data_IF_792088265399
#
_entry.id   IF_792088265399
#
_cell.length_a   1.000
_cell.length_b   1.000
_cell.length_c   1.000
_cell.angle_alpha   90.00
_cell.angle_beta   90.00
_cell.angle_gamma   90.00
#
_symmetry.space_group_name_H-M   'P 1'
#
loop_
_entity.id
_entity.type
_entity.pdbx_description
1 polymer ?
#
# COMPACT_ATOMS: atom_id res chain seq x y z
N UNK A 1 18.30 1.21 5.18
CA UNK A 1 19.10 1.17 3.28
C UNK A 1 20.09 1.59 2.95
N UNK A 2 21.26 1.22 2.34
CA UNK A 2 22.00 2.23 1.42
C UNK A 2 21.06 3.83 0.41
N UNK A 3 21.50 5.08 0.68
CA UNK A 3 21.14 5.69 0.04
C UNK A 3 22.03 6.18 -1.20
N UNK A 4 23.13 5.43 -0.86
CA UNK A 4 24.27 6.04 -1.94
C UNK A 4 24.12 4.67 -2.80
N UNK A 5 23.69 3.89 -3.31
CA UNK A 5 23.71 2.56 -4.05
C UNK A 5 23.82 3.20 -5.36
N UNK A 6 23.53 4.52 -5.89
CA UNK A 6 23.48 4.70 -7.41
C UNK A 6 22.14 4.15 -8.07
N UNK A 7 21.47 3.64 -7.21
CA UNK A 7 19.71 3.20 -7.71
C UNK A 7 18.92 4.69 -7.33
N UNK A 8 18.53 4.08 -6.24
CA UNK A 8 17.56 4.89 -5.73
C UNK A 8 17.99 6.90 -5.57
N UNK A 9 17.28 7.39 -6.55
CA UNK A 9 17.02 8.78 -6.56
C UNK A 9 16.85 9.32 -5.35
N UNK A 10 17.00 10.62 -5.20
CA UNK A 10 16.38 11.16 -3.70
C UNK A 10 15.22 11.11 -3.65
N UNK A 11 14.25 10.96 -4.48
CA UNK A 11 12.57 10.99 -3.89
C UNK A 11 12.36 9.12 -3.31
N UNK A 12 13.33 8.22 -3.40
CA UNK A 12 13.19 7.10 -2.94
C UNK A 12 13.76 7.10 -1.49
N UNK A 13 14.05 8.02 -1.03
CA UNK A 13 14.90 8.30 0.48
C UNK A 13 13.60 8.45 1.30
N UNK A 14 12.55 9.00 1.26
CA UNK A 14 11.34 8.97 2.21
C UNK A 14 11.15 7.56 2.70
N UNK A 15 11.55 6.47 1.45
CA UNK A 15 11.45 4.82 2.57
C UNK A 15 12.48 5.01 3.44
N UNK A 16 13.52 5.20 3.28
CA UNK A 16 14.84 5.37 4.05
C UNK A 16 14.35 5.67 5.55
N UNK A 17 13.81 6.79 4.98
CA UNK A 17 14.01 7.63 6.30
C UNK A 17 12.57 7.62 7.30
N UNK A 18 11.54 7.19 6.43
CA UNK A 18 10.33 6.55 7.52
C UNK A 18 11.11 4.79 8.53
N UNK A 19 11.26 4.42 7.39
CA UNK A 19 12.17 3.16 8.02
C UNK A 19 13.02 3.09 9.04
N UNK A 20 14.23 3.97 9.09
CA UNK A 20 15.05 4.29 10.53
C UNK A 20 13.80 5.30 11.21
N UNK A 21 12.75 5.97 11.30
CA UNK A 21 12.08 6.10 12.47
C UNK A 21 11.34 5.38 13.08
N UNK A 22 10.47 4.28 12.18
CA UNK A 22 9.98 2.42 12.49
C UNK A 22 10.89 1.80 13.61
N UNK A 23 12.22 2.07 13.01
CA UNK A 23 12.79 1.11 13.51
C UNK A 23 13.34 1.62 15.04
N UNK A 24 13.06 2.86 15.49
CA UNK A 24 12.95 3.45 16.73
C UNK A 24 12.33 2.51 17.42
N UNK A 25 11.12 2.30 17.22
CA UNK A 25 10.39 1.58 18.32
C UNK A 25 9.29 2.35 19.01
N UNK A 26 9.82 4.08 18.66
CA UNK A 26 9.45 5.32 19.31
C UNK A 26 7.84 5.93 19.12
N UNK A 27 7.45 5.28 17.87
CA UNK A 27 5.58 6.03 17.34
C UNK A 27 5.30 4.85 17.04
N UNK A 28 4.26 4.83 16.97
CA UNK A 28 3.26 3.76 17.04
C UNK A 28 2.38 4.19 15.07
N UNK A 29 2.74 5.28 14.84
CA UNK A 29 2.48 6.08 13.41
C UNK A 29 3.52 7.23 12.98
N UNK A 30 3.78 6.94 12.01
CA UNK A 30 4.83 8.11 10.86
C UNK A 30 4.16 8.89 10.07
N UNK A 31 3.96 9.95 10.00
CA UNK A 31 3.61 10.64 8.80
C UNK A 31 4.49 11.33 7.45
N UNK A 32 4.79 10.95 6.49
CA UNK A 32 5.63 11.16 5.65
C UNK A 32 4.88 12.49 4.75
N UNK A 33 5.12 13.36 4.56
CA UNK A 33 4.95 14.66 4.06
C UNK A 33 6.21 15.49 3.02
N UNK A 34 6.13 15.51 1.67
CA UNK A 34 6.17 16.06 0.56
C UNK A 34 6.76 17.63 1.02
N UNK A 35 7.71 17.77 0.95
CA UNK A 35 7.98 19.41 1.10
C UNK A 35 6.81 20.46 0.40
N UNK A 36 6.42 20.27 -0.71
CA UNK A 36 5.44 20.90 -1.43
C UNK A 36 4.36 20.74 -0.98
N UNK A 37 4.17 19.80 -0.05
CA UNK A 37 2.81 19.99 0.49
C UNK A 37 2.29 20.61 1.86
N UNK A 38 0.89 21.04 2.00
CA UNK A 38 0.43 21.77 2.71
C UNK A 38 -0.75 21.50 3.45
N UNK A 39 -0.61 21.40 4.75
CA UNK A 39 -2.24 22.01 5.82
C UNK A 39 -3.26 22.60 5.25
N UNK A 40 -4.10 22.34 4.92
CA UNK A 40 -5.20 23.13 4.25
C UNK A 40 -6.65 23.31 5.57
N UNK A 41 -6.80 22.18 6.28
CA UNK A 41 -7.62 22.58 7.14
C UNK A 41 -6.77 21.73 8.81
N UNK A 42 -6.33 23.27 9.32
CA UNK A 42 -6.16 23.19 10.22
C UNK A 42 -6.61 22.44 11.69
N UNK A 43 -8.23 22.76 11.29
CA UNK A 43 -8.56 22.12 12.84
C UNK A 43 -8.97 21.00 13.06
N UNK A 44 -8.67 19.91 12.24
CA UNK A 44 -8.89 18.52 11.45
C UNK A 44 -7.53 18.00 12.14
N UNK A 45 -7.61 16.96 12.97
CA UNK A 45 -5.92 16.12 13.83
C UNK A 45 -6.10 14.92 13.25
N UNK A 46 -4.81 14.24 13.05
CA UNK A 46 -4.44 13.22 12.11
C UNK A 46 -4.90 11.97 12.71
N UNK A 47 -5.47 12.15 13.99
CA UNK A 47 -6.15 11.18 15.00
C UNK A 47 -7.77 10.47 14.28
N UNK A 48 -7.97 12.32 14.08
CA UNK A 48 -9.46 11.92 13.76
C UNK A 48 -9.72 11.13 12.15
N UNK A 49 -8.22 11.52 11.32
CA UNK A 49 -8.18 10.91 10.27
C UNK A 49 -7.81 9.29 10.54
N UNK A 50 -6.87 9.08 11.09
CA UNK A 50 -6.84 7.04 12.05
C UNK A 50 -8.21 6.77 11.95
N UNK A 51 -8.86 7.81 12.89
CA UNK A 51 -10.23 6.98 13.56
C UNK A 51 -11.19 6.93 12.37
N UNK A 52 -11.49 7.94 11.45
CA UNK A 52 -12.30 7.55 10.18
C UNK A 52 -11.91 6.68 9.44
N UNK A 53 -11.15 6.21 9.01
CA UNK A 53 -10.36 4.97 8.14
C UNK A 53 -10.31 3.61 9.11
N UNK A 54 -10.13 3.57 10.51
CA UNK A 54 -10.13 2.65 11.25
C UNK A 54 -11.52 2.14 11.39
N UNK A 55 -12.33 3.20 11.74
CA UNK A 55 -13.92 2.61 12.06
C UNK A 55 -14.99 2.41 10.68
N UNK A 56 -13.87 3.18 9.45
CA UNK A 56 -15.07 2.63 8.00
C UNK A 56 -14.34 1.10 7.88
N UNK A 57 -13.57 0.94 8.14
CA UNK A 57 -13.62 -0.63 8.19
C UNK A 57 -14.79 -2.03 8.66
N UNK A 58 -15.53 -0.98 9.39
CA UNK A 58 -16.73 -1.88 10.08
C UNK A 58 -17.98 -1.62 9.33
N UNK A 59 -17.52 -0.45 8.15
CA UNK A 59 -18.95 -0.03 7.93
C UNK A 59 -18.87 0.01 6.18
N UNK A 60 -17.73 -0.17 5.36
CA UNK A 60 -17.82 -0.10 4.26
C UNK A 60 -17.92 -1.84 3.99
N UNK A 61 -18.44 -2.45 4.80
CA UNK A 61 -18.96 -3.75 4.25
C UNK A 61 -20.66 -3.52 3.93
N UNK A 62 -21.01 -2.24 3.80
CA UNK A 62 -22.13 -2.72 3.30
C UNK A 62 -22.58 -2.44 1.67
N UNK A 63 -22.52 -4.45 1.52
CA UNK A 63 -23.30 -5.06 0.32
C UNK A 63 -24.72 -4.95 1.07
N UNK A 64 -25.50 -5.10 0.28
CA UNK A 64 -27.31 -5.12 0.76
C UNK A 64 -27.11 -6.48 1.32
N UNK A 65 -28.64 -6.77 2.17
CA UNK A 65 -28.01 -7.95 3.45
C UNK A 65 -28.93 -8.84 2.23
N UNK A 66 -27.79 -9.87 2.11
CA UNK A 66 -27.30 -11.14 1.54
C UNK A 66 -28.35 -12.36 2.45
N UNK A 67 -29.45 -12.84 1.72
CA UNK A 67 -30.08 -13.82 2.62
C UNK A 67 -28.67 -14.58 3.30
N UNK A 68 -29.19 -15.44 4.60
CA UNK A 68 -28.31 -16.04 5.42
C UNK A 68 -27.73 -17.10 4.89
N UNK A 69 -27.70 -17.74 4.02
CA UNK A 69 -27.45 -18.64 3.29
C UNK A 69 -25.82 -18.24 2.02
N UNK A 70 -25.88 -17.71 1.90
CA UNK A 70 -25.04 -16.74 1.15
C UNK A 70 -23.71 -17.23 1.83
N UNK A 71 -23.57 -16.66 3.35
CA UNK A 71 -22.58 -16.50 4.40
C UNK A 71 -21.63 -17.56 4.70
N UNK A 72 -21.77 -18.78 4.24
CA UNK A 72 -21.32 -20.10 4.43
C UNK A 72 -20.16 -20.32 3.34
N UNK A 73 -19.97 -19.47 2.18
CA UNK A 73 -18.96 -19.19 1.03
C UNK A 73 -18.41 -17.82 0.86
N UNK A 74 -18.44 -16.91 1.63
CA UNK A 74 -18.14 -15.87 1.68
C UNK A 74 -16.85 -15.51 2.63
N UNK A 75 -16.49 -16.96 3.71
CA UNK A 75 -15.81 -16.48 4.72
C UNK A 75 -14.18 -16.11 4.38
N UNK A 76 -13.82 -16.03 2.97
CA UNK A 76 -12.19 -15.44 2.64
C UNK A 76 -12.76 -14.02 1.61
N UNK A 77 -13.62 -13.58 2.00
CA UNK A 77 -14.02 -11.93 1.56
C UNK A 77 -14.97 -11.35 2.18
N UNK A 78 -14.86 -11.50 3.55
CA UNK A 78 -15.13 -10.54 4.67
C UNK A 78 -14.24 -9.57 5.38
N UNK A 79 -14.27 -8.13 5.23
CA UNK A 79 -13.01 -7.87 5.87
C UNK A 79 -12.73 -8.12 7.17
N UNK A 80 -11.20 -8.85 7.21
CA UNK A 80 -10.65 -9.29 8.83
C UNK A 80 -11.76 -7.92 9.71
N UNK A 81 -12.20 -8.50 11.25
CA UNK A 81 -12.30 -8.02 12.28
C UNK A 81 -11.60 -7.49 12.88
N UNK A 82 -10.05 -7.82 12.97
CA UNK A 82 -9.07 -7.33 13.40
C UNK A 82 -8.01 -6.68 12.11
N UNK A 83 -8.23 -6.23 11.13
CA UNK A 83 -7.46 -5.55 10.08
C UNK A 83 -7.59 -4.10 10.64
N UNK A 84 -5.97 -4.59 11.16
CA UNK A 84 -4.99 -3.54 11.56
C UNK A 84 -4.77 -2.95 10.69
N UNK A 85 -5.57 -0.97 10.70
CA UNK A 85 -5.25 -0.33 9.39
C UNK A 85 -3.33 -0.34 9.51
N UNK A 86 -2.58 -0.87 8.82
CA UNK A 86 -0.84 -0.27 8.49
C UNK A 86 -0.64 0.88 7.79
N UNK A 87 -1.46 1.03 7.21
CA UNK A 87 -1.04 2.17 6.01
C UNK A 87 -2.70 3.17 5.01
N UNK A 88 -2.20 4.13 5.43
CA UNK A 88 -3.28 5.14 4.47
C UNK A 88 -2.10 6.32 3.77
N UNK A 89 -3.01 6.51 2.37
CA UNK A 89 -2.49 7.46 1.26
C UNK A 89 -3.03 8.21 1.12
N UNK A 90 -2.96 9.05 0.20
CA UNK A 90 -3.48 10.19 -0.77
C UNK A 90 -3.91 9.07 -2.37
N UNK A 91 -5.22 9.46 -2.57
CA UNK A 91 -5.37 9.34 -3.82
C UNK A 91 -5.62 10.42 -4.55
N UNK A 92 -4.99 10.71 -5.87
CA UNK A 92 -5.58 11.84 -6.73
C UNK A 92 -5.96 11.39 -7.82
N UNK A 93 -5.83 12.17 -9.41
CA UNK A 93 -6.42 11.76 -10.50
C UNK A 93 -5.14 10.72 -11.36
N UNK A 94 -4.31 10.55 -10.48
CA UNK A 94 -2.98 10.06 -11.22
C UNK A 94 -3.12 8.31 -10.11
N UNK A 95 -3.98 8.05 -9.58
CA UNK A 95 -4.50 7.15 -8.66
C UNK A 95 -3.77 7.23 -7.17
N UNK A 96 -2.81 6.54 -6.85
CA UNK A 96 -2.59 7.15 -5.29
C UNK A 96 -0.68 7.89 -5.73
N UNK A 97 -1.35 8.96 -4.66
CA UNK A 97 -0.14 9.70 -4.33
C UNK A 97 1.05 9.34 -3.29
N UNK A 98 2.27 9.67 -3.22
CA UNK A 98 2.82 8.92 -1.80
C UNK A 98 3.82 9.84 -1.47
N UNK A 99 3.31 11.36 -1.70
CA UNK A 99 3.54 12.36 -1.64
C UNK A 99 3.30 12.95 0.04
N UNK A 100 2.09 12.48 0.51
CA UNK A 100 1.34 12.32 1.66
C UNK A 100 0.71 10.90 2.33
N UNK A 101 1.66 10.56 3.10
CA UNK A 101 1.03 9.16 3.89
C UNK A 101 1.21 9.02 5.32
N UNK A 102 0.60 7.82 6.03
CA UNK A 102 0.88 8.07 7.26
C UNK A 102 0.61 5.85 6.94
N UNK A 103 1.80 5.37 7.72
CA UNK A 103 2.52 4.45 7.88
C UNK A 103 2.63 3.85 9.68
N UNK A 104 1.91 2.66 9.96
CA UNK A 104 1.49 2.25 11.38
C UNK A 104 2.60 1.35 11.58
N UNK A 105 3.54 1.36 12.68
CA UNK A 105 4.43 0.54 12.94
C UNK A 105 3.98 -0.98 13.14
N UNK A 106 4.28 -1.81 12.02
CA UNK A 106 3.89 -2.59 12.19
C UNK A 106 4.76 -3.89 11.45
N UNK A 107 4.93 -5.04 11.84
CA UNK A 107 5.55 -6.54 11.20
C UNK A 107 5.23 -5.86 9.84
N UNK A 108 4.33 -6.06 8.97
CA UNK A 108 3.80 -5.49 7.94
C UNK A 108 4.08 -4.35 7.21
N UNK A 109 4.62 -3.27 7.96
CA UNK A 109 4.58 -2.17 7.56
C UNK A 109 6.33 -2.22 7.53
N UNK A 110 6.98 -2.76 7.97
CA UNK A 110 8.68 -3.04 7.99
C UNK A 110 8.64 -3.94 6.19
N UNK A 111 8.00 -5.19 6.46
CA UNK A 111 8.44 -6.28 5.61
C UNK A 111 7.80 -4.71 3.52
N UNK A 112 6.74 -4.45 4.04
CA UNK A 112 6.34 -3.38 2.85
C UNK A 112 7.15 -2.25 2.66
N UNK A 113 7.98 -1.64 3.49
CA UNK A 113 9.11 -0.12 3.06
C UNK A 113 10.43 -1.46 2.60
N UNK A 114 10.90 -2.40 3.22
CA UNK A 114 11.96 -3.17 2.41
C UNK A 114 11.83 -4.00 1.19
N UNK A 115 10.09 -4.79 1.09
CA UNK A 115 9.43 -4.81 -0.53
C UNK A 115 9.84 -3.68 -1.81
N UNK A 116 9.46 -2.37 -1.10
CA UNK A 116 9.37 -1.50 -1.95
C UNK A 116 10.48 -0.66 -2.41
N UNK A 117 11.79 -0.81 -1.37
CA UNK A 117 13.40 -0.27 -1.49
C UNK A 117 13.98 -1.24 -2.06
N UNK A 118 13.22 -2.53 -2.21
CA UNK A 118 14.00 -3.97 -3.15
C UNK A 118 13.60 -3.99 -4.61
N UNK A 119 12.36 -3.33 -4.91
CA UNK A 119 11.87 -3.34 -6.20
C UNK A 119 13.00 -3.44 -7.28
N UNK A 120 12.39 -4.40 -7.46
CA UNK A 120 13.11 -4.92 -9.09
C UNK A 120 12.12 -4.82 -10.64
N UNK A 121 10.99 -3.74 -10.68
CA UNK A 121 10.74 -3.27 -11.68
C UNK A 121 11.09 -1.90 -12.02
N UNK A 122 12.34 -1.71 -10.90
CA UNK A 122 13.09 -0.45 -11.63
C UNK A 122 14.11 -0.93 -12.33
N UNK A 123 14.63 -2.47 -12.49
CA UNK A 123 15.55 -2.94 -13.20
C UNK A 123 15.17 -2.31 -15.16
N UNK A 124 14.83 -1.46 -15.78
CA UNK A 124 15.10 -0.98 -17.17
C UNK A 124 14.73 0.09 -17.22
N UNK A 125 14.46 0.39 -18.80
CA UNK A 125 14.87 2.23 -19.16
C UNK A 125 13.57 3.15 -18.33
N UNK A 126 12.92 2.65 -17.28
CA UNK A 126 12.44 3.17 -16.82
C UNK A 126 12.38 3.73 -15.17
N UNK A 127 13.89 3.26 -15.25
CA UNK A 127 14.70 4.48 -14.02
C UNK A 127 14.83 5.69 -14.44
N UNK A 128 14.72 6.41 -15.17
CA UNK A 128 14.92 7.54 -15.54
C UNK A 128 14.02 7.92 -15.20
N UNK A 129 12.20 7.51 -15.05
CA UNK A 129 11.13 8.69 -14.76
C UNK A 129 10.80 9.19 -13.07
N UNK A 130 10.79 10.43 -13.22
CA UNK A 130 10.59 11.36 -12.07
C UNK A 130 9.84 10.47 -11.01
N UNK A 131 9.01 9.73 -10.93
CA UNK A 131 8.12 9.06 -10.36
C UNK A 131 8.00 7.86 -10.27
N UNK A 132 9.30 7.17 -10.58
CA UNK A 132 9.11 5.50 -9.79
C UNK A 132 9.21 5.09 -8.51
N UNK A 133 9.43 6.10 -7.50
CA UNK A 133 8.92 5.96 -6.30
C UNK A 133 7.42 5.43 -5.85
N UNK A 134 6.19 6.34 -6.99
CA UNK A 134 5.02 6.34 -6.97
C UNK A 134 4.48 4.53 -7.45
N UNK A 135 5.36 4.21 -8.79
CA UNK A 135 5.04 3.36 -9.48
C UNK A 135 5.35 2.02 -8.64
N UNK A 136 6.60 2.07 -8.08
CA UNK A 136 7.11 1.12 -7.23
C UNK A 136 5.88 0.97 -6.24
N UNK A 137 5.45 1.86 -5.56
CA UNK A 137 5.27 1.59 -4.36
C UNK A 137 3.42 0.98 -4.97
N UNK A 138 3.18 1.09 -5.53
CA UNK A 138 1.76 0.69 -6.42
C UNK A 138 2.19 -0.62 -6.37
N UNK A 139 3.18 -0.70 -7.07
CA UNK A 139 3.40 -2.51 -7.54
C UNK A 139 3.49 -3.37 -6.51
N UNK A 140 4.55 -2.89 -5.36
CA UNK A 140 4.91 -3.28 -4.17
C UNK A 140 3.40 -2.93 -3.05
N UNK A 141 2.35 -2.69 -3.61
CA UNK A 141 0.86 -2.81 -2.85
C UNK A 141 0.36 -4.24 -3.64
N UNK A 142 0.59 -3.84 -4.53
CA UNK A 142 -0.14 -5.66 -5.91
C UNK A 142 0.55 -6.42 -5.72
N UNK A 143 1.77 -6.84 -5.68
CA UNK A 143 2.71 -7.72 -6.21
C UNK A 143 2.04 -8.97 -5.60
N UNK A 144 1.49 -9.32 -4.39
CA UNK A 144 1.23 -10.40 -3.44
C UNK A 144 -0.30 -10.68 -4.42
N UNK A 145 -1.07 -9.81 -4.44
CA UNK A 145 -2.46 -10.45 -4.52
C UNK A 145 -2.24 -10.24 -7.01
N UNK A 146 -1.18 -9.71 -7.18
CA UNK A 146 -1.36 -9.72 -8.55
C UNK A 146 -1.23 -11.10 -8.72
N UNK A 147 0.02 -11.76 -7.91
CA UNK A 147 0.98 -13.04 -8.05
C UNK A 147 0.06 -14.13 -7.47
N UNK A 148 -1.21 -13.86 -6.31
CA UNK A 148 -2.39 -15.07 -6.03
C UNK A 148 -2.77 -14.92 -7.46
N UNK A 149 -3.30 -13.75 -8.48
CA UNK A 149 -4.57 -14.26 -9.14
C UNK A 149 -3.87 -14.71 -10.36
N UNK A 150 -2.53 -15.01 -10.78
CA UNK A 150 -1.39 -15.45 -11.40
C UNK A 150 -2.22 -16.94 -11.60
N UNK A 151 -2.02 -17.77 -10.23
CA UNK A 151 -2.06 -19.20 -10.33
C UNK A 151 -3.28 -19.50 -10.63
N UNK A 152 -4.49 -18.72 -10.30
CA UNK A 152 -5.91 -18.83 -10.79
C UNK A 152 -6.21 -18.09 -12.14
N UNK A 153 -5.50 -17.45 -12.81
CA UNK A 153 -5.16 -17.90 -14.63
C UNK A 153 -4.78 -18.55 -15.35
N UNK A 154 -3.72 -18.82 -14.38
CA UNK A 154 -2.63 -20.39 -15.30
C UNK A 154 -3.40 -21.89 -15.03
N UNK A 155 -4.52 -21.97 -13.70
CA UNK A 155 -5.85 -22.86 -13.68
C UNK A 155 -6.49 -22.52 -14.94
N UNK A 156 -6.79 -21.48 -15.36
CA UNK A 156 -8.60 -20.91 -16.41
C UNK A 156 -7.28 -21.37 -17.36
N UNK A 157 -6.26 -20.47 -17.70
CA UNK A 157 -5.73 -21.26 -19.04
C UNK A 157 -5.26 -22.44 -19.39
N UNK A 158 -5.02 -23.06 -18.57
CA UNK A 158 -4.81 -24.80 -18.49
C UNK A 158 -6.31 -25.26 -18.92
N UNK A 159 -7.40 -24.81 -18.01
CA UNK A 159 -8.85 -25.16 -18.50
C UNK A 159 -9.30 -24.98 -19.65
N UNK A 160 -8.72 -23.74 -20.36
CA UNK A 160 -9.99 -23.06 -21.70
C UNK A 160 -9.42 -23.58 -22.97
N UNK A 161 -7.77 -23.35 -22.79
CA UNK A 161 -6.65 -23.30 -23.75
C UNK A 161 -6.75 -22.59 -24.56
N UNK A 162 -6.30 -21.38 -23.42
CA UNK A 162 -6.17 -19.56 -24.15
C UNK A 162 -4.79 -20.14 -24.26
N UNK A 163 -3.79 -19.52 -25.16
CA UNK A 163 -2.46 -19.49 -24.92
C UNK A 163 -1.83 -17.80 -25.05
N UNK A 164 -0.93 -17.54 -24.37
CA UNK A 164 -0.52 -16.15 -24.08
C UNK A 164 0.13 -16.10 -25.86
N UNK A 165 0.12 -14.80 -26.60
CA UNK A 165 0.52 -14.63 -28.01
C UNK A 165 1.55 -14.60 -27.66
#
# INVERSE_FOLDING_TARGET
MNVKDGVHKPFFWKVNAVKNILDTGKYDWVLWMDCDAFFMDPGRTIDSVIAMYSGNLTSASRLPPLSSLALRGLGDMMPDPDANISLIFAVDSTGINNGVWLLKNTAWSHNFLQRWWESDILEGPGKEHNCSDQSTMLHALLHDRVMDLDEDWDAYEARFGVYRF
#
